data_IF_034070459363
#
_entry.id   IF_034070459363
#
_cell.length_a   1.000
_cell.length_b   1.000
_cell.length_c   1.000
_cell.angle_alpha   90.00
_cell.angle_beta   90.00
_cell.angle_gamma   90.00
#
_symmetry.space_group_name_H-M   'P 1'
#
loop_
_entity.id
_entity.type
_entity.pdbx_description
1 polymer ?
#
# COMPACT_ATOMS: atom_id res chain seq x y z
N UNK A 1 -16.20 -5.60 0.00
CA UNK A 1 -16.21 -6.88 0.34
C UNK A 1 -16.20 -6.87 1.96
N UNK A 2 -15.11 -7.07 2.45
CA UNK A 2 -14.72 -7.11 4.39
C UNK A 2 -15.47 -6.17 4.87
N UNK A 3 -15.18 -4.43 4.36
CA UNK A 3 -15.74 -3.46 5.37
C UNK A 3 -17.61 -3.55 5.58
N UNK A 4 -18.05 -4.42 4.44
CA UNK A 4 -19.59 -4.71 4.61
C UNK A 4 -19.81 -5.46 5.21
N UNK A 5 -19.05 -6.88 4.46
CA UNK A 5 -18.95 -7.96 5.73
C UNK A 5 -18.96 -8.15 7.11
N UNK A 6 -18.30 -6.92 7.51
CA UNK A 6 -18.15 -6.66 8.95
C UNK A 6 -18.81 -5.57 9.61
N UNK A 7 -20.03 -5.14 8.93
CA UNK A 7 -20.99 -4.16 9.14
C UNK A 7 -20.57 -2.84 8.90
N UNK A 8 -19.25 -2.40 8.65
CA UNK A 8 -18.61 -1.21 8.24
C UNK A 8 -19.76 -0.20 6.71
N UNK A 9 -19.68 1.14 6.43
CA UNK A 9 -19.80 1.54 5.20
C UNK A 9 -18.03 2.32 4.80
N UNK A 10 -18.04 1.45 3.35
CA UNK A 10 -16.16 2.15 2.62
C UNK A 10 -16.90 3.55 2.08
N UNK A 11 -15.35 4.19 2.78
CA UNK A 11 -15.57 5.61 2.76
C UNK A 11 -15.06 5.70 0.79
N UNK A 12 -15.05 6.79 0.31
CA UNK A 12 -14.53 6.94 -0.93
C UNK A 12 -13.27 8.37 -0.77
N UNK A 13 -13.50 8.66 0.47
CA UNK A 13 -12.33 10.00 0.85
C UNK A 13 -11.05 9.33 0.41
N UNK A 14 -10.13 10.16 -0.15
CA UNK A 14 -8.63 9.84 -0.47
C UNK A 14 -8.09 10.72 0.27
N UNK A 15 -6.64 10.27 1.57
CA UNK A 15 -5.88 11.20 1.97
C UNK A 15 -4.76 11.37 0.95
N UNK A 16 -4.30 12.92 1.64
CA UNK A 16 -3.22 13.70 1.18
C UNK A 16 -2.52 12.95 0.27
N UNK A 17 -1.71 11.73 0.25
CA UNK A 17 -1.06 11.11 -0.69
C UNK A 17 -0.77 10.89 -1.77
N UNK A 18 -2.54 11.43 -2.31
CA UNK A 18 -2.73 11.34 -3.51
C UNK A 18 -2.45 12.85 -4.30
N UNK A 19 -2.82 13.90 -3.43
CA UNK A 19 -2.46 15.41 -3.91
C UNK A 19 -0.96 15.29 -3.73
N UNK A 20 -0.19 14.64 -3.01
CA UNK A 20 1.48 14.95 -2.58
C UNK A 20 1.82 13.85 -4.11
N UNK A 21 0.96 13.09 -4.52
CA UNK A 21 2.10 12.45 -5.79
C UNK A 21 1.52 13.26 -7.20
N UNK A 22 0.52 14.13 -6.89
CA UNK A 22 -0.04 14.48 -8.35
C UNK A 22 0.97 15.90 -8.21
N UNK A 23 1.08 16.63 -7.14
CA UNK A 23 2.02 17.70 -6.94
C UNK A 23 3.68 17.20 -7.07
N UNK A 24 3.76 15.86 -7.17
CA UNK A 24 5.48 15.77 -8.02
C UNK A 24 5.42 15.72 -9.03
N UNK A 25 6.20 16.97 -9.24
CA UNK A 25 6.02 17.09 -10.91
C UNK A 25 7.22 15.75 -11.86
N UNK A 26 8.02 15.50 -11.17
CA UNK A 26 9.51 14.85 -11.55
C UNK A 26 9.37 13.19 -11.60
N UNK A 27 9.02 12.26 -12.97
CA UNK A 27 8.92 10.91 -12.73
C UNK A 27 9.08 10.11 -11.55
N UNK A 28 10.64 9.84 -11.71
CA UNK A 28 11.57 9.53 -10.24
C UNK A 28 11.01 9.26 -8.74
N UNK A 29 10.53 10.91 -8.54
CA UNK A 29 10.67 11.50 -7.39
C UNK A 29 9.06 10.70 -7.14
N UNK A 30 7.88 10.49 -8.31
CA UNK A 30 6.79 9.96 -8.28
C UNK A 30 7.07 8.49 -7.83
N UNK A 31 7.78 7.92 -8.21
CA UNK A 31 8.20 6.60 -7.64
C UNK A 31 8.68 6.80 -6.88
N UNK A 32 10.02 7.19 -6.00
CA UNK A 32 10.39 6.89 -4.81
C UNK A 32 9.39 7.44 -3.72
N UNK A 33 8.02 8.24 -4.17
CA UNK A 33 7.22 8.58 -3.08
C UNK A 33 5.90 7.54 -2.88
N UNK A 34 5.67 7.15 -3.99
CA UNK A 34 5.37 5.55 -4.26
C UNK A 34 5.86 3.96 -3.68
N UNK A 35 7.19 4.11 -3.63
CA UNK A 35 8.09 3.09 -3.03
C UNK A 35 7.77 3.35 -1.46
N UNK A 36 8.29 4.80 -0.74
CA UNK A 36 7.62 5.10 0.23
C UNK A 36 6.23 5.02 0.65
N UNK A 37 5.42 5.01 -0.05
CA UNK A 37 3.88 4.42 0.76
C UNK A 37 3.72 3.09 0.87
N UNK A 38 4.21 2.30 -0.24
CA UNK A 38 4.13 0.88 -0.81
C UNK A 38 4.89 0.06 0.37
N UNK A 39 5.87 0.81 1.24
CA UNK A 39 6.74 0.02 1.93
C UNK A 39 6.36 0.23 3.45
N UNK A 40 5.47 1.23 3.46
CA UNK A 40 4.86 1.73 5.17
C UNK A 40 3.42 0.56 5.29
N UNK A 41 3.14 0.59 3.92
CA UNK A 41 1.92 -0.20 3.79
C UNK A 41 2.48 -1.66 4.28
N UNK A 42 3.11 -2.31 3.77
CA UNK A 42 3.42 -3.70 4.11
C UNK A 42 4.32 -3.85 5.35
N UNK A 43 4.63 -2.52 5.89
CA UNK A 43 5.09 -2.79 7.48
C UNK A 43 3.94 -3.04 8.02
N UNK A 44 2.87 -1.81 8.10
CA UNK A 44 1.80 -1.69 8.89
C UNK A 44 1.01 -2.92 8.70
N UNK A 45 0.98 -3.91 7.56
CA UNK A 45 0.22 -4.93 7.69
C UNK A 45 0.76 -6.29 8.88
N UNK A 46 2.38 -6.13 8.65
CA UNK A 46 2.64 -6.80 9.79
C UNK A 46 2.90 -6.73 11.15
N UNK A 47 2.15 -5.24 11.39
CA UNK A 47 2.06 -5.05 12.82
C UNK A 47 0.77 -5.29 13.62
N UNK A 48 -0.56 -5.36 11.87
CA UNK A 48 -1.83 -5.64 12.58
C UNK A 48 -2.35 -7.12 12.35
N UNK A 49 -1.78 -7.65 10.98
CA UNK A 49 -1.99 -8.96 10.68
C UNK A 49 -2.43 -9.92 12.02
N UNK A 50 -0.88 -10.08 13.23
CA UNK A 50 -1.43 -10.56 14.65
C UNK A 50 -2.29 -10.52 14.99
N UNK A 51 -3.10 -9.47 14.80
CA UNK A 51 -4.72 -9.11 15.65
C UNK A 51 -6.16 -9.01 14.93
N UNK A 52 -5.39 -9.79 13.71
CA UNK A 52 -6.97 -10.29 12.81
C UNK A 52 -7.22 -10.91 13.30
N UNK A 53 -8.56 -11.53 13.54
CA UNK A 53 -9.25 -13.01 14.30
C UNK A 53 -9.84 -13.57 12.96
N UNK A 54 -10.25 -12.76 12.74
CA UNK A 54 -11.14 -13.06 11.15
C UNK A 54 -10.16 -13.70 10.18
N UNK A 55 -10.52 -14.96 9.83
CA UNK A 55 -9.51 -15.38 8.81
C UNK A 55 -9.77 -15.26 7.79
N UNK A 56 -10.84 -14.89 6.53
CA UNK A 56 -10.52 -14.52 5.35
C UNK A 56 -9.81 -13.19 5.36
N UNK A 57 -10.50 -12.45 6.31
CA UNK A 57 -9.39 -11.03 6.19
C UNK A 57 -8.11 -11.42 6.60
N UNK A 58 -7.76 -12.12 7.70
CA UNK A 58 -6.59 -12.21 7.58
C UNK A 58 -5.58 -12.56 6.43
N UNK A 59 -6.41 -13.40 5.36
CA UNK A 59 -5.66 -14.46 4.36
C UNK A 59 -5.69 -13.01 3.17
N UNK A 60 -6.82 -12.30 3.36
CA UNK A 60 -6.88 -11.29 2.30
C UNK A 60 -5.64 -10.47 2.17
N UNK A 61 -5.31 -10.21 3.52
CA UNK A 61 -4.33 -8.54 4.40
C UNK A 61 -3.11 -9.34 4.22
N UNK A 62 -2.77 -10.89 4.03
CA UNK A 62 -1.88 -11.51 3.78
C UNK A 62 -1.26 -11.47 1.89
N UNK A 63 -2.18 -11.54 1.27
CA UNK A 63 -2.26 -11.17 0.12
C UNK A 63 -2.02 -10.12 -0.88
N UNK A 64 -2.20 -9.04 0.27
CA UNK A 64 -2.24 -7.40 0.00
C UNK A 64 -0.70 -7.55 0.22
N UNK A 65 -0.35 -7.42 1.09
CA UNK A 65 1.09 -7.54 1.94
C UNK A 65 2.14 -8.13 0.75
N UNK A 66 1.83 -9.67 0.32
CA UNK A 66 2.96 -9.90 -0.96
C UNK A 66 2.73 -9.13 -1.91
N UNK A 67 1.40 -8.39 -2.76
CA UNK A 67 1.28 -7.62 -3.77
C UNK A 67 2.49 -6.30 -3.13
N UNK A 68 2.04 -5.98 -1.91
CA UNK A 68 2.70 -5.06 -1.65
C UNK A 68 4.65 -4.89 -1.81
N UNK A 69 4.93 -6.51 -0.97
CA UNK A 69 6.88 -6.42 -0.94
C UNK A 69 6.84 -6.34 -2.65
N UNK A 70 6.04 -6.84 -3.39
CA UNK A 70 6.73 -7.39 -4.88
C UNK A 70 6.85 -5.84 -5.33
N UNK A 71 5.69 -4.87 -5.31
CA UNK A 71 5.94 -3.30 -5.91
C UNK A 71 6.64 -2.56 -5.25
N UNK A 72 7.16 -2.86 -3.72
CA UNK A 72 8.29 -2.32 -3.05
C UNK A 72 9.94 -2.59 -3.75
N UNK A 73 10.02 -3.86 -4.41
CA UNK A 73 10.84 -4.35 -5.14
C UNK A 73 11.10 -3.90 -6.73
N UNK A 74 9.94 -3.81 -7.05
CA UNK A 74 9.87 -3.07 -8.60
C UNK A 74 9.90 -2.03 -8.05
N UNK A 75 10.05 -0.89 -7.42
CA UNK A 75 9.98 0.45 -7.58
C UNK A 75 11.48 0.52 -7.11
N UNK A 76 12.53 -0.21 -6.54
CA UNK A 76 13.57 -0.25 -5.97
C UNK A 76 14.14 -0.94 -7.20
N UNK A 77 13.92 -1.08 -7.96
CA UNK A 77 14.48 -1.93 -9.73
C UNK A 77 14.60 -0.05 -10.59
N UNK A 78 13.01 0.41 -10.19
CA UNK A 78 13.21 2.39 -10.87
C UNK A 78 14.31 2.32 -10.84
N UNK A 79 13.86 2.73 -9.32
CA UNK A 79 15.15 3.90 -9.25
C UNK A 79 16.56 3.41 -9.08
N UNK A 80 17.13 2.45 -9.48
CA UNK A 80 18.27 2.02 -9.95
C UNK A 80 18.86 2.27 -11.50
N UNK A 81 17.52 2.14 -11.93
CA UNK A 81 18.26 2.33 -13.52
C UNK A 81 18.30 3.79 -13.70
N UNK A 82 18.87 4.31 -15.13
CA UNK A 82 19.67 5.66 -15.54
C UNK A 82 17.49 5.73 -16.58
N UNK A 83 17.35 7.13 -15.92
CA UNK A 83 15.80 7.80 -16.74
C UNK A 83 16.35 7.35 -18.45
#
# INVERSE_FOLDING_TARGET
RHIERLGGQPSIETGAFLDKLRDTGEQQAKIELLNKGQSWVARRLVEFLPKIADPDLYDDLCEMREVHDRNVARCARFTKLPA
#
